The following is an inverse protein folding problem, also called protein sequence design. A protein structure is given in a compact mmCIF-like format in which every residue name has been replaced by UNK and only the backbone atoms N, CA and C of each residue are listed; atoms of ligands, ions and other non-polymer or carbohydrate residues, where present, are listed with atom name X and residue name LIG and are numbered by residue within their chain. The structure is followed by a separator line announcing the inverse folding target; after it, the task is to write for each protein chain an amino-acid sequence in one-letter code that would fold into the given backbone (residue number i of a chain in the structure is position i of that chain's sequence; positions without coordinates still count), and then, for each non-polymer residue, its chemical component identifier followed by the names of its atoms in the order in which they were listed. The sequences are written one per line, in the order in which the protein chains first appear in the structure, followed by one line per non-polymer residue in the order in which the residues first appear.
data_IF_996289550000
#
_entry.id   IF_996289550000
#
_cell.length_a   1.000
_cell.length_b   1.000
_cell.length_c   1.000
_cell.angle_alpha   90.00
_cell.angle_beta   90.00
_cell.angle_gamma   90.00
#
_symmetry.space_group_name_H-M   'P 1'
#
loop_
_entity.id
_entity.type
_entity.pdbx_description
1 polymer ?
#
# COMPACT_ATOMS: atom_id res chain seq x y z
N UNK A 1 13.44 15.28 8.74
CA UNK A 1 12.48 14.08 10.28
C UNK A 1 11.70 13.09 8.79
N UNK A 2 11.89 12.04 8.88
CA UNK A 2 11.22 11.10 7.90
C UNK A 2 10.27 10.28 8.52
N UNK A 3 9.44 9.91 8.53
CA UNK A 3 8.36 9.15 8.95
C UNK A 3 7.84 8.15 8.27
N UNK A 4 7.01 6.97 8.30
CA UNK A 4 6.33 6.04 8.04
C UNK A 4 5.02 5.50 8.70
N UNK A 5 4.32 4.76 8.12
CA UNK A 5 3.05 3.89 8.15
C UNK A 5 3.55 2.40 8.88
N UNK A 6 3.02 1.68 9.85
CA UNK A 6 3.79 1.02 10.20
C UNK A 6 3.88 -0.30 9.63
N UNK A 7 3.41 -0.81 8.15
CA UNK A 7 3.24 -1.71 7.46
C UNK A 7 4.67 -1.79 7.02
N UNK A 8 5.18 -3.04 6.29
CA UNK A 8 6.75 -3.14 5.81
C UNK A 8 6.86 -3.11 4.89
N UNK A 9 5.75 -2.48 4.11
CA UNK A 9 6.17 -1.55 2.56
C UNK A 9 6.64 -0.59 3.18
N UNK A 10 5.43 0.06 3.69
CA UNK A 10 5.79 1.58 4.28
C UNK A 10 7.20 2.18 4.87
N UNK A 11 7.37 0.74 6.04
CA UNK A 11 9.01 1.05 6.53
C UNK A 11 10.10 0.81 4.93
N UNK A 12 10.32 -0.02 4.37
CA UNK A 12 11.35 -0.59 3.49
C UNK A 12 10.59 1.69 2.78
N UNK A 13 9.97 1.87 2.42
CA UNK A 13 9.87 3.23 1.40
C UNK A 13 10.45 3.93 2.24
N UNK A 14 10.11 4.55 3.88
CA UNK A 14 10.98 5.42 4.50
C UNK A 14 12.34 4.98 4.62
N UNK A 15 12.79 4.19 4.61
CA UNK A 15 14.00 3.59 4.82
C UNK A 15 14.56 4.14 2.87
N UNK A 16 14.27 3.90 1.81
CA UNK A 16 14.67 4.94 0.73
C UNK A 16 14.69 5.98 0.86
N UNK A 17 13.72 6.91 1.67
CA UNK A 17 13.77 8.04 1.78
C UNK A 17 14.91 8.65 2.47
N UNK A 18 14.97 8.02 3.80
CA UNK A 18 16.63 8.64 4.32
C UNK A 18 17.72 8.27 3.91
N UNK A 19 18.00 6.95 2.97
CA UNK A 19 19.06 6.45 2.38
C UNK A 19 19.29 7.81 0.82
N UNK A 20 18.54 8.34 0.26
CA UNK A 20 18.26 9.66 -0.72
C UNK A 20 18.81 10.57 -0.43
N UNK A 21 18.04 10.91 1.04
CA UNK A 21 18.32 12.58 1.68
C UNK A 21 19.69 12.75 1.92
N UNK A 22 20.54 11.18 2.73
CA UNK A 22 21.82 11.05 3.21
C UNK A 22 22.64 11.35 1.63
N UNK A 23 21.90 10.48 0.46
CA UNK A 23 23.28 10.59 -0.50
C UNK A 23 23.42 11.77 -1.09
N UNK A 24 21.96 13.22 -0.74
CA UNK A 24 23.11 14.28 -0.95
C UNK A 24 23.30 15.25 0.33
N UNK A 25 23.72 14.86 1.24
CA UNK A 25 24.42 15.42 2.32
C UNK A 25 22.91 15.71 2.92
N UNK A 26 21.97 15.55 2.91
CA UNK A 26 20.84 16.19 3.96
C UNK A 26 20.84 15.17 5.24
N UNK A 27 20.61 16.05 6.42
CA UNK A 27 20.47 14.90 7.69
C UNK A 27 19.12 14.68 8.07
N UNK A 28 18.75 13.12 7.89
CA UNK A 28 17.36 12.60 7.87
C UNK A 28 17.47 11.87 9.82
N UNK A 29 16.02 12.44 10.13
CA UNK A 29 15.84 11.28 11.45
C UNK A 29 14.95 10.42 11.25
N UNK A 30 15.30 9.37 11.50
CA UNK A 30 14.16 8.49 11.39
C UNK A 30 12.94 7.76 12.58
N UNK A 31 12.02 8.27 11.94
CA UNK A 31 10.75 7.74 12.37
C UNK A 31 9.85 7.14 11.45
N UNK A 32 10.20 5.76 10.97
CA UNK A 32 9.54 5.05 9.85
C UNK A 32 8.49 4.20 10.64
N UNK A 33 8.05 4.39 12.00
CA UNK A 33 7.12 3.49 12.61
C UNK A 33 6.18 4.59 13.30
N UNK A 34 5.70 5.76 13.10
CA UNK A 34 4.24 6.20 13.62
C UNK A 34 3.44 5.99 14.41
N UNK A 35 2.93 5.19 13.39
CA UNK A 35 1.52 4.82 13.47
C UNK A 35 1.05 4.22 12.45
N UNK A 36 -0.79 4.24 12.10
CA UNK A 36 -1.40 4.12 10.86
C UNK A 36 -1.33 5.08 10.46
N UNK A 37 -2.54 4.65 9.31
CA UNK A 37 -2.76 6.21 8.38
C UNK A 37 -3.26 7.29 8.53
N UNK A 38 -3.95 7.87 9.62
CA UNK A 38 -4.55 8.75 10.70
C UNK A 38 -3.34 9.28 11.19
N UNK A 39 -2.55 8.46 11.80
CA UNK A 39 -1.68 8.64 13.12
C UNK A 39 -0.43 9.96 12.09
N UNK A 40 -0.10 8.74 11.15
CA UNK A 40 1.24 9.92 9.97
C UNK A 40 0.70 10.75 9.76
N UNK A 41 -0.38 10.70 9.11
CA UNK A 41 -0.90 12.15 8.94
C UNK A 41 -1.26 13.37 9.55
N UNK A 42 -1.79 13.08 10.65
CA UNK A 42 -1.29 13.67 11.58
C UNK A 42 -0.16 14.48 11.96
N UNK A 43 0.97 13.66 12.48
CA UNK A 43 1.99 13.77 12.17
C UNK A 43 3.28 14.40 11.28
N UNK A 44 2.24 14.29 10.09
CA UNK A 44 3.25 15.46 9.12
C UNK A 44 2.49 17.08 9.07
N UNK A 45 0.89 16.54 9.52
CA UNK A 45 0.49 18.20 9.74
C UNK A 45 0.83 18.97 10.58
N UNK A 46 0.95 18.40 11.99
CA UNK A 46 1.42 18.60 12.91
C UNK A 46 3.08 19.21 12.91
N UNK A 47 3.77 18.58 12.42
CA UNK A 47 5.33 18.78 12.17
C UNK A 47 6.21 18.40 13.39
N UNK A 48 5.94 16.56 13.39
CA UNK A 48 6.22 15.96 14.10
C UNK A 48 7.01 15.37 12.68
N UNK A 49 6.65 15.30 11.97
CA UNK A 49 7.49 14.36 10.88
C UNK A 49 7.37 15.55 9.66
N UNK A 50 8.61 15.65 8.80
CA UNK A 50 8.62 16.32 7.59
C UNK A 50 7.86 15.78 6.46
N UNK A 51 8.73 14.65 5.82
CA UNK A 51 8.02 13.72 4.80
C UNK A 51 8.10 12.65 5.18
N UNK A 52 7.13 11.62 4.49
CA UNK A 52 6.55 10.44 4.50
C UNK A 52 6.14 9.92 3.23
N UNK A 53 5.88 8.83 2.75
CA UNK A 53 5.27 8.07 1.49
C UNK A 53 3.47 7.88 1.80
N UNK A 54 3.04 8.65 1.06
CA UNK A 54 1.46 8.36 1.42
C UNK A 54 1.27 8.11 -0.90
N UNK A 55 -0.16 7.18 -0.35
CA UNK A 55 -0.81 6.83 -1.25
C UNK A 55 -2.03 7.78 -1.89
N UNK A 56 -2.03 7.77 -3.26
CA UNK A 56 -2.95 8.95 -3.90
C UNK A 56 -4.57 8.39 -3.46
N UNK A 57 -4.90 7.49 -3.47
CA UNK A 57 -6.41 6.88 -2.90
C UNK A 57 -6.19 7.08 -1.47
N UNK A 58 -5.49 6.85 -0.69
CA UNK A 58 -5.87 7.42 0.35
C UNK A 58 -6.14 8.50 0.82
N UNK A 59 -5.31 8.90 0.35
CA UNK A 59 -4.99 11.01 0.34
C UNK A 59 -6.61 11.50 -0.31
N UNK A 60 -7.00 10.73 -1.70
CA UNK A 60 -8.40 10.97 -1.87
C UNK A 60 -9.33 10.61 -1.90
N UNK A 61 -9.96 9.47 -1.29
CA UNK A 61 -10.60 9.37 -0.29
C UNK A 61 -10.68 9.48 0.86
N UNK A 62 -9.86 8.96 1.88
CA UNK A 62 -9.98 9.14 3.64
C UNK A 62 -9.56 10.45 3.88
N UNK A 63 -8.46 11.13 2.96
CA UNK A 63 -8.29 12.75 3.76
C UNK A 63 -9.41 13.87 3.48
N UNK A 64 -9.45 13.55 1.62
CA UNK A 64 -9.97 14.55 1.04
C UNK A 64 -11.34 14.36 0.93
N UNK A 65 -12.20 12.86 1.24
CA UNK A 65 -13.31 12.79 1.54
C UNK A 65 -14.26 12.34 0.16
N UNK A 66 -13.01 12.19 -1.00
CA UNK A 66 -14.10 12.03 -2.51
C UNK A 66 -13.75 10.85 -2.90
N UNK A 67 -15.04 11.09 -4.19
CA UNK A 67 -14.90 9.73 -4.70
C UNK A 67 -13.93 9.32 -5.50
N UNK A 68 -13.38 7.54 -5.50
CA UNK A 68 -12.42 7.37 -6.56
C UNK A 68 -12.34 7.93 -7.99
N UNK A 69 -10.75 8.17 -8.46
CA UNK A 69 -10.58 8.32 -9.93
C UNK A 69 -9.78 7.00 -10.11
N UNK A 70 -10.37 6.74 -11.55
CA UNK A 70 -9.85 5.35 -12.28
C UNK A 70 -8.61 5.73 -13.17
N UNK A 71 -8.29 7.05 -13.28
CA UNK A 71 -7.01 7.23 -13.95
C UNK A 71 -5.71 7.85 -12.88
N UNK A 72 -4.90 7.09 -12.92
CA UNK A 72 -3.71 7.96 -11.52
C UNK A 72 -2.79 8.84 -11.71
N UNK A 73 -3.10 9.30 -13.16
CA UNK A 73 -2.45 10.37 -13.65
C UNK A 73 -3.80 11.41 -13.19
N UNK A 74 -4.86 11.42 -13.05
CA UNK A 74 -5.89 12.47 -13.35
C UNK A 74 -5.72 12.74 -11.55
N UNK A 75 -5.98 11.36 -10.77
CA UNK A 75 -6.24 11.24 -9.22
C UNK A 75 -5.24 11.78 -8.73
N UNK A 76 -3.42 11.76 -9.07
CA UNK A 76 -2.13 12.05 -8.87
C UNK A 76 -2.43 13.68 -8.70
N UNK A 77 -2.91 14.26 -10.04
CA UNK A 77 -2.55 15.52 -10.14
C UNK A 77 -4.00 16.41 -9.08
N UNK A 78 -4.95 15.65 -9.54
CA UNK A 78 -6.07 16.25 -8.10
C UNK A 78 -5.59 16.24 -6.50
N UNK A 79 -5.00 15.48 -6.03
CA UNK A 79 -4.72 15.22 -4.96
C UNK A 79 -3.67 16.13 -4.32
N UNK A 80 -2.56 16.31 -5.38
CA UNK A 80 -1.09 17.06 -5.35
C UNK A 80 -2.12 18.63 -5.62
N UNK A 81 -3.18 19.21 -6.42
CA UNK A 81 -3.67 20.42 -6.47
C UNK A 81 -4.22 20.93 -4.80
N UNK A 82 -5.36 19.51 -4.65
CA UNK A 82 -5.89 20.48 -3.04
C UNK A 82 -5.20 19.81 -1.93
N UNK A 83 -4.21 19.19 -2.05
CA UNK A 83 -3.90 18.91 -0.77
C UNK A 83 -2.52 19.94 -0.49
N UNK A 84 -1.74 21.09 -1.47
CA UNK A 84 -1.16 21.67 -1.57
C UNK A 84 -1.93 23.13 -0.94
N UNK A 85 -3.26 22.95 -1.43
CA UNK A 85 -4.43 24.54 -1.59
C UNK A 85 -4.90 24.54 -0.09
N UNK A 86 -5.47 23.07 0.86
CA UNK A 86 -5.79 23.51 1.56
C UNK A 86 -5.12 22.45 3.15
N UNK A 87 -4.09 22.13 2.70
CA UNK A 87 -2.73 21.44 3.78
C UNK A 87 -1.23 22.09 3.51
N UNK A 88 -1.11 22.29 2.57
CA UNK A 88 0.50 23.27 2.31
C UNK A 88 1.32 21.70 2.27
N UNK A 89 0.41 20.67 1.73
CA UNK A 89 1.56 19.48 1.58
C UNK A 89 1.53 19.39 0.33
N UNK A 90 2.82 19.32 -0.52
CA UNK A 90 3.64 19.36 -1.78
C UNK A 90 3.66 17.61 -1.98
N UNK A 91 3.09 17.56 -2.94
CA UNK A 91 3.03 15.83 -3.68
C UNK A 91 4.77 15.87 -4.60
N UNK A 92 5.44 15.01 -4.67
CA UNK A 92 6.44 14.77 -5.80
C UNK A 92 5.93 13.77 -6.50
N UNK A 93 6.75 13.17 -7.11
CA UNK A 93 6.57 12.69 -8.50
C UNK A 93 6.35 11.23 -7.87
N UNK A 94 4.44 10.71 -8.83
CA UNK A 94 4.10 9.32 -7.96
C UNK A 94 5.22 8.48 -8.61
N UNK A 95 5.15 7.22 -7.99
CA UNK A 95 5.30 5.84 -8.70
C UNK A 95 4.76 5.00 -9.54
N UNK A 96 5.04 4.19 -11.01
CA UNK A 96 3.87 3.66 -10.99
C UNK A 96 3.51 2.33 -10.20
N UNK A 97 3.66 2.07 -9.07
CA UNK A 97 3.46 0.91 -8.49
C UNK A 97 2.09 1.38 -8.06
N UNK A 98 1.01 0.30 -7.94
CA UNK A 98 -0.24 0.57 -7.43
C UNK A 98 -0.32 -0.78 -6.32
N UNK A 99 -0.08 -0.27 -4.93
CA UNK A 99 -0.65 -1.03 -4.03
C UNK A 99 -2.18 -1.16 -3.29
N UNK A 100 -3.15 -1.66 -4.37
CA UNK A 100 -4.21 -1.44 -4.06
C UNK A 100 -4.34 -2.62 -3.00
N UNK A 101 -5.75 -2.96 -2.68
CA UNK A 101 -6.29 -3.56 -2.17
C UNK A 101 -6.99 -4.73 -2.86
N UNK A 102 -6.87 -6.04 -2.47
CA UNK A 102 -7.61 -7.27 -3.58
C UNK A 102 -7.91 -8.37 -2.45
N UNK A 103 -8.33 -9.72 -3.43
CA UNK A 103 -9.16 -10.83 -2.24
C UNK A 103 -8.19 -11.79 -3.04
N UNK A 104 -7.51 -12.51 -2.46
CA UNK A 104 -7.15 -13.86 -2.92
C UNK A 104 -7.32 -14.87 -1.97
N UNK A 105 -6.86 -16.10 -3.14
CA UNK A 105 -7.54 -17.43 -2.94
C UNK A 105 -6.58 -18.49 -3.00
N UNK A 106 -6.57 -19.84 -2.42
CA UNK A 106 -5.19 -20.40 -3.01
C UNK A 106 -5.64 -20.98 -4.19
N UNK A 107 -4.36 -20.80 -5.18
CA UNK A 107 -4.29 -20.81 -6.84
C UNK A 107 -4.91 -22.27 -7.02
N UNK A 108 -4.92 -23.33 -6.77
CA UNK A 108 -5.49 -24.73 -6.80
C UNK A 108 -7.02 -24.64 -6.56
N UNK A 109 -7.72 -23.92 -5.54
CA UNK A 109 -8.65 -24.16 -5.31
C UNK A 109 -9.71 -23.30 -6.37
N UNK A 110 -8.59 -21.85 -6.64
CA UNK A 110 -9.30 -21.05 -7.48
C UNK A 110 -9.94 -21.70 -8.76
N UNK A 111 -8.79 -22.49 -9.60
CA UNK A 111 -9.36 -23.30 -10.55
C UNK A 111 -10.09 -24.20 -10.47
N UNK A 112 -10.29 -25.08 -9.73
CA UNK A 112 -10.95 -25.92 -8.92
C UNK A 112 -12.69 -25.81 -8.85
N UNK A 113 -13.34 -24.42 -8.10
CA UNK A 113 -14.27 -23.98 -8.28
C UNK A 113 -14.35 -22.59 -9.51
N UNK A 114 -13.60 -22.40 -10.57
CA UNK A 114 -14.31 -21.44 -11.28
C UNK A 114 -14.20 -20.25 -10.86
N UNK A 115 -12.99 -19.49 -9.94
CA UNK A 115 -13.14 -17.94 -9.64
C UNK A 115 -11.91 -17.61 -10.03
N UNK A 116 -12.19 -16.52 -10.86
CA UNK A 116 -10.95 -15.39 -11.24
C UNK A 116 -11.52 -14.28 -10.95
N UNK A 117 -13.02 -13.59 -10.34
CA UNK A 117 -13.04 -12.42 -10.01
C UNK A 117 -13.43 -12.28 -8.57
N UNK A 118 -13.52 -11.03 -8.35
CA UNK A 118 -14.66 -10.37 -7.10
C UNK A 118 -16.05 -10.92 -7.35
N UNK A 119 -16.77 -10.75 -8.62
CA UNK A 119 -18.36 -10.68 -8.80
C UNK A 119 -18.30 -12.17 -8.60
N UNK A 120 -17.05 -13.16 -8.96
CA UNK A 120 -17.21 -14.70 -8.63
C UNK A 120 -17.48 -15.61 -7.04
N UNK A 121 -15.94 -14.43 -6.56
CA UNK A 121 -16.36 -14.60 -5.09
C UNK A 121 -17.46 -13.91 -4.22
N UNK A 122 -18.70 -12.67 -5.14
CA UNK A 122 -19.42 -12.67 -4.44
C UNK A 122 -20.92 -13.70 -4.44
N UNK A 123 -20.51 -14.35 -5.82
CA UNK A 123 -21.49 -14.94 -6.32
C UNK A 123 -21.69 -16.41 -5.44
N UNK A 124 -20.42 -16.78 -5.34
CA UNK A 124 -19.65 -17.91 -4.71
C UNK A 124 -20.49 -17.54 -3.13
N UNK A 125 -20.26 -16.44 -2.39
CA UNK A 125 -20.83 -16.51 -0.92
C UNK A 125 -21.96 -16.14 -1.00
N UNK A 126 -22.67 -15.56 -1.64
CA UNK A 126 -24.41 -15.42 -2.31
C UNK A 126 -24.80 -16.87 -2.20
N UNK A 127 -24.46 -17.79 -2.63
CA UNK A 127 -24.95 -19.51 -3.01
C UNK A 127 -24.76 -20.07 -1.62
N UNK A 128 -24.26 -19.82 -0.61
CA UNK A 128 -24.22 -20.13 0.84
C UNK A 128 -22.99 -21.15 1.21
N UNK A 129 -22.07 -21.31 -0.65
CA UNK A 129 -21.07 -22.09 0.14
C UNK A 129 -20.33 -22.15 1.22
N UNK A 130 -19.64 -23.46 1.79
CA UNK A 130 -18.68 -23.37 2.89
C UNK A 130 -17.55 -22.30 2.28
N UNK A 131 -16.82 -21.73 3.48
CA UNK A 131 -15.75 -20.65 3.54
C UNK A 131 -15.76 -19.57 4.50
N UNK A 132 -14.83 -19.10 4.96
CA UNK A 132 -14.87 -18.08 6.00
C UNK A 132 -13.57 -16.85 4.47
N UNK A 133 -14.22 -15.67 4.79
CA UNK A 133 -13.16 -14.47 4.62
C UNK A 133 -12.82 -13.94 5.57
N UNK A 134 -11.73 -13.74 5.78
CA UNK A 134 -10.14 -13.14 5.84
C UNK A 134 -10.25 -11.75 5.72
N UNK A 135 -10.07 -10.96 6.54
CA UNK A 135 -9.73 -8.82 6.22
C UNK A 135 -9.23 -8.73 7.34
N UNK A 136 -8.50 -7.40 7.10
CA UNK A 136 -7.59 -6.83 8.24
C UNK A 136 -8.47 -6.13 9.30
N UNK A 137 -8.91 -5.36 10.50
CA UNK A 137 -9.29 -4.47 11.20
C UNK A 137 -9.64 -2.94 10.50
N UNK A 138 -8.57 -2.68 9.66
CA UNK A 138 -8.50 -0.87 8.91
C UNK A 138 -9.16 -1.48 8.14
N UNK A 139 -9.24 -2.38 6.93
CA UNK A 139 -10.19 -2.27 5.95
C UNK A 139 -11.45 -2.59 6.21
N UNK A 140 -11.57 -3.49 7.21
CA UNK A 140 -13.17 -3.30 7.91
C UNK A 140 -14.01 -2.36 8.27
N UNK A 141 -12.89 -1.20 8.70
CA UNK A 141 -13.50 0.26 9.16
C UNK A 141 -13.37 1.27 8.14
N UNK A 142 -12.99 0.96 6.91
CA UNK A 142 -12.34 2.26 5.84
C UNK A 142 -14.19 2.64 4.97
N UNK A 143 -13.94 3.49 4.74
CA UNK A 143 -14.66 3.81 3.95
C UNK A 143 -14.82 3.49 2.23
N UNK A 144 -13.80 3.17 1.53
CA UNK A 144 -13.19 2.17 0.47
C UNK A 144 -12.81 0.97 0.80
N UNK A 145 -12.87 0.99 2.01
CA UNK A 145 -13.17 -1.04 2.28
C UNK A 145 -14.00 -1.96 2.34
N UNK A 146 -14.69 -2.74 3.20
CA UNK A 146 -15.15 -3.78 3.24
C UNK A 146 -16.55 -3.71 3.09
N UNK A 147 -17.26 -2.68 3.84
CA UNK A 147 -18.82 -2.22 3.90
C UNK A 147 -19.29 -1.91 2.42
N UNK A 148 -18.17 -0.93 1.84
CA UNK A 148 -18.87 -0.59 0.43
C UNK A 148 -17.97 -1.70 -0.79
N UNK A 149 -17.07 -2.71 -0.69
CA UNK A 149 -17.20 -3.75 -1.40
C UNK A 149 -18.33 -4.66 -1.25
N UNK A 150 -19.04 -4.92 0.01
CA UNK A 150 -20.06 -5.57 -0.35
C UNK A 150 -21.18 -4.64 -1.14
N UNK A 151 -21.27 -3.78 -0.91
CA UNK A 151 -22.33 -2.73 -1.47
C UNK A 151 -22.34 -3.10 -3.22
N UNK A 152 -20.67 -2.71 -3.58
CA UNK A 152 -20.32 -2.70 -4.81
C UNK A 152 -20.66 -3.93 -5.61
N UNK A 153 -20.65 -5.06 -4.66
CA UNK A 153 -20.35 -6.33 -5.44
C UNK A 153 -21.85 -7.39 -5.09
N UNK A 154 -22.35 -6.42 -4.35
CA UNK A 154 -24.30 -7.20 -3.76
C UNK A 154 -24.19 -8.42 -3.10
N UNK A 155 -23.08 -8.46 -1.95
CA UNK A 155 -23.24 -9.76 -1.09
C UNK A 155 -22.80 -9.55 0.56
N UNK A 156 -23.38 -10.31 1.26
CA UNK A 156 -23.07 -9.85 2.74
C UNK A 156 -22.44 -11.67 2.93
N UNK A 157 -21.28 -11.22 4.04
CA UNK A 157 -20.83 -12.55 4.30
C UNK A 157 -21.76 -13.00 5.55
N UNK A 158 -22.03 -14.36 5.91
CA UNK A 158 -22.99 -15.04 7.01
C UNK A 158 -21.98 -14.19 8.44
N UNK A 159 -23.17 -14.29 9.18
CA UNK A 159 -22.35 -14.35 10.85
C UNK A 159 -21.49 -15.42 10.86
N UNK A 160 -19.98 -15.04 11.43
CA UNK A 160 -19.55 -16.32 11.81
C UNK A 160 -18.15 -16.56 10.57
N UNK A 161 -18.65 -15.94 9.12
CA UNK A 161 -17.70 -16.18 8.74
C UNK A 161 -16.57 -14.96 8.10
N UNK A 162 -16.80 -14.45 8.47
CA UNK A 162 -16.27 -12.98 8.52
C UNK A 162 -14.79 -13.11 10.16
N UNK A 163 -13.73 -13.30 9.41
CA UNK A 163 -12.87 -13.51 10.30
C UNK A 163 -11.77 -11.91 10.28
N UNK A 164 -11.69 -10.99 11.44
CA UNK A 164 -10.61 -9.98 11.30
C UNK A 164 -9.14 -10.47 11.88
N UNK A 165 -8.24 -10.46 11.01
CA UNK A 165 -6.93 -10.94 11.27
C UNK A 165 -5.51 -9.76 11.27
N UNK A 166 -4.67 -9.61 11.24
CA UNK A 166 -3.65 -9.06 11.31
C UNK A 166 -3.50 -9.71 9.76
N UNK A 167 -2.67 -8.47 9.03
CA UNK A 167 -2.40 -8.94 7.19
C UNK A 167 -1.49 -10.29 7.06
N UNK A 168 -0.92 -10.24 8.10
CA UNK A 168 0.49 -11.06 8.20
C UNK A 168 0.05 -12.82 8.17
N UNK A 169 -0.54 -13.07 8.70
CA UNK A 169 -1.86 -14.22 9.59
C UNK A 169 -2.66 -14.61 8.01
N UNK A 170 -2.92 -13.59 7.91
CA UNK A 170 -4.12 -13.99 6.01
C UNK A 170 -3.52 -14.40 5.82
N UNK A 171 -2.31 -14.38 4.64
CA UNK A 171 -1.69 -14.89 3.24
C UNK A 171 -1.38 -16.27 3.83
N UNK A 172 -1.16 -16.77 5.31
CA UNK A 172 -1.08 -18.03 5.70
C UNK A 172 -1.89 -18.51 5.71
N UNK A 173 -3.00 -18.18 6.69
CA UNK A 173 -4.41 -18.79 6.34
C UNK A 173 -5.46 -19.23 5.47
N UNK A 174 -4.56 -18.41 4.17
CA UNK A 174 -5.20 -18.33 2.82
C UNK A 174 -5.06 -19.66 1.99
N UNK A 175 -3.14 -19.98 2.48
CA UNK A 175 -2.91 -20.51 1.76
C UNK A 175 -2.87 -22.11 2.39
N UNK A 176 -3.35 -22.13 3.71
CA UNK A 176 -3.58 -23.73 4.47
C UNK A 176 -4.81 -23.58 4.57
N UNK A 177 -5.96 -23.10 3.85
CA UNK A 177 -7.14 -23.42 3.25
C UNK A 177 -7.86 -24.09 4.65
N UNK A 178 -7.40 -23.39 5.93
CA UNK A 178 -8.30 -24.51 7.05
C UNK A 178 -9.22 -23.02 7.77
N UNK A 179 -8.46 -21.80 8.08
CA UNK A 179 -9.36 -20.68 8.45
C UNK A 179 -10.04 -19.64 7.08
N UNK A 180 -9.56 -19.40 6.52
CA UNK A 180 -9.93 -18.52 5.42
C UNK A 180 -10.20 -18.95 3.77
N UNK A 181 -11.05 -19.06 3.28
CA UNK A 181 -11.21 -19.83 1.83
C UNK A 181 -10.74 -18.46 0.67
N UNK A 182 -11.00 -17.24 1.48
CA UNK A 182 -10.71 -15.91 0.80
C UNK A 182 -9.64 -14.96 2.07
N UNK A 183 -8.77 -14.42 1.41
CA UNK A 183 -8.47 -13.01 2.30
C UNK A 183 -8.04 -11.66 1.74
N UNK A 184 -8.38 -11.02 2.31
CA UNK A 184 -7.77 -9.37 1.99
C UNK A 184 -6.22 -9.55 2.08
N UNK A 185 -5.90 -9.23 0.56
CA UNK A 185 -4.39 -8.94 0.21
C UNK A 185 -3.58 -7.50 -0.05
N UNK A 186 -2.78 -7.14 0.12
CA UNK A 186 -2.32 -6.21 -1.18
C UNK A 186 -1.63 -6.51 -1.76
N UNK A 187 -1.70 -6.17 -3.24
CA UNK A 187 -1.30 -6.40 -4.78
C UNK A 187 0.30 -6.45 -4.72
N UNK A 188 1.14 -5.71 -4.01
CA UNK A 188 2.40 -5.69 -4.07
C UNK A 188 2.88 -6.63 -3.51
N UNK A 189 2.28 -7.21 -2.29
CA UNK A 189 2.89 -8.25 -1.27
C UNK A 189 3.37 -9.63 -1.69
N UNK A 190 4.72 -9.55 -1.81
CA UNK A 190 5.64 -10.82 -2.43
C UNK A 190 5.18 -12.28 -1.53
N UNK A 191 4.24 -12.17 -0.72
CA UNK A 191 3.71 -13.34 -0.33
C UNK A 191 2.66 -14.03 -1.21
N UNK A 192 2.39 -13.75 -1.88
CA UNK A 192 1.09 -14.29 -2.92
C UNK A 192 1.63 -14.93 -3.71
N UNK A 193 2.92 -15.29 -4.72
CA UNK A 193 3.34 -16.14 -5.38
C UNK A 193 4.26 -16.80 -4.78
N UNK A 194 4.73 -16.71 -3.25
CA UNK A 194 5.34 -17.42 -2.46
C UNK A 194 4.69 -18.60 -1.96
N UNK A 195 3.61 -18.37 -1.72
CA UNK A 195 2.32 -19.31 -0.77
C UNK A 195 1.83 -19.85 -1.87
N UNK A 196 1.72 -19.35 -3.31
CA UNK A 196 1.01 -19.74 -4.79
C UNK A 196 -0.47 -19.64 -4.33
N UNK A 197 -0.85 -18.46 -4.10
CA UNK A 197 -1.96 -17.78 -4.07
C UNK A 197 -1.97 -17.06 -5.22
N UNK A 198 -3.31 -16.78 -5.61
CA UNK A 198 -3.77 -16.06 -6.99
C UNK A 198 -4.86 -15.10 -6.26
N UNK A 199 -4.92 -13.58 -6.62
CA UNK A 199 -5.60 -12.38 -6.31
C UNK A 199 -6.59 -12.55 -7.68
N UNK A 200 -7.90 -13.04 -7.42
CA UNK A 200 -9.03 -12.12 -7.99
C UNK A 200 -9.62 -10.88 -8.34
N UNK A 201 -9.83 -10.76 -9.70
CA UNK A 201 -9.82 -9.38 -10.61
C UNK A 201 -10.79 -8.56 -9.77
N UNK A 202 -10.60 -7.28 -9.63
CA UNK A 202 -11.76 -6.01 -9.65
C UNK A 202 -12.05 -5.85 -10.77
N UNK A 203 -13.37 -6.87 -10.79
CA UNK A 203 -13.97 -6.59 -12.16
C UNK A 203 -15.03 -5.59 -12.50
N UNK A 204 -15.39 -4.36 -11.16
CA UNK A 204 -16.17 -3.08 -11.13
C UNK A 204 -15.12 -2.32 -10.86
N UNK A 205 -13.99 -2.12 -11.02
CA UNK A 205 -12.86 -1.48 -10.55
C UNK A 205 -13.39 -0.82 -9.08
N UNK A 206 -13.53 -1.39 -7.96
CA UNK A 206 -14.31 -0.54 -6.84
C UNK A 206 -13.37 -0.09 -5.86
N UNK A 207 -12.14 -0.88 -6.12
CA UNK A 207 -10.64 -0.16 -5.16
C UNK A 207 -9.86 1.19 -6.01
N UNK A 208 -9.64 1.74 -5.70
CA UNK A 208 -9.30 3.61 -5.48
C UNK A 208 -7.91 2.83 -5.86
N UNK A 209 -7.21 3.60 -6.39
CA UNK A 209 -5.81 3.24 -7.42
C UNK A 209 -4.48 4.12 -6.33
N UNK A 210 -4.21 3.39 -5.51
CA UNK A 210 -3.30 3.41 -4.21
C UNK A 210 -1.22 3.72 -5.33
N UNK A 211 -1.44 5.25 -5.80
CA UNK A 211 0.06 5.07 -6.13
C UNK A 211 0.84 5.53 -5.40
N UNK A 212 2.10 5.30 -4.82
CA UNK A 212 3.00 6.08 -3.62
C UNK A 212 3.62 7.15 -3.91
N UNK A 213 3.88 8.39 -3.73
CA UNK A 213 4.58 9.47 -3.66
C UNK A 213 4.75 10.18 -2.33
N UNK A 214 6.65 10.22 -2.82
CA UNK A 214 6.74 11.27 -1.31
C UNK A 214 6.39 12.39 -1.10
N UNK A 215 5.55 12.70 -0.26
CA UNK A 215 4.97 13.85 0.02
C UNK A 215 5.50 14.35 1.38
N UNK A 216 5.71 15.80 1.04
CA UNK A 216 6.31 16.87 2.35
C UNK A 216 5.53 18.16 2.56
N UNK A 217 5.67 18.52 3.76
CA UNK A 217 5.42 20.25 4.33
C UNK A 217 5.71 20.91 3.20
N UNK A 218 5.25 22.05 3.17
CA UNK A 218 5.58 22.71 1.73
C UNK A 218 6.66 23.90 2.58
N UNK A 219 7.01 24.16 3.51
CA UNK A 219 8.03 25.17 3.98
C UNK A 219 9.29 24.26 4.20
N UNK A 220 9.23 22.70 3.89
CA UNK A 220 10.50 21.84 4.13
C UNK A 220 11.16 22.09 2.15
N UNK A 221 9.69 22.25 1.55
CA UNK A 221 10.23 21.93 -0.14
C UNK A 221 10.79 23.38 -0.65
N UNK A 222 10.05 24.61 -0.10
CA UNK A 222 10.25 25.92 -0.47
C UNK A 222 11.75 25.96 -0.01
N UNK A 223 12.51 25.62 1.02
CA UNK A 223 13.75 25.32 1.45
C UNK A 223 15.07 24.42 0.72
N UNK A 224 13.91 23.78 0.42
CA UNK A 224 14.89 22.27 -0.34
C UNK A 224 14.32 21.40 -1.54
N UNK A 225 14.43 22.83 -2.98
CA UNK A 225 13.43 22.42 -4.04
C UNK A 225 14.08 21.73 -4.48
N UNK A 226 15.42 20.69 -4.58
CA UNK A 226 16.38 20.29 -5.13
C UNK A 226 15.29 18.66 -5.12
N UNK A 227 15.21 18.56 -3.54
CA UNK A 227 14.67 17.42 -3.09
C UNK A 227 13.93 16.49 -4.53
N UNK A 228 12.92 17.16 -5.12
CA UNK A 228 12.16 16.54 -6.53
C UNK A 228 12.61 16.07 -7.40
N UNK A 229 14.38 16.35 -7.58
CA UNK A 229 14.96 16.23 -8.26
C UNK A 229 15.77 14.64 -8.02
N UNK A 230 16.37 14.64 -6.40
CA UNK A 230 16.98 13.81 -5.56
C UNK A 230 15.80 11.94 -6.21
N UNK A 231 14.68 12.56 -5.82
CA UNK A 231 13.46 11.98 -5.46
C UNK A 231 12.88 11.37 -6.72
N UNK A 232 12.77 11.66 -8.13
CA UNK A 232 12.68 11.57 -9.06
C UNK A 232 12.65 10.17 -9.84
N UNK A 233 14.00 9.95 -9.82
CA UNK A 233 14.33 8.94 -10.57
C UNK A 233 13.90 7.22 -9.60
N UNK A 234 14.14 7.60 -8.30
CA UNK A 234 13.46 6.81 -7.54
C UNK A 234 12.23 6.27 -7.40
N UNK A 235 11.21 7.36 -7.64
CA UNK A 235 9.99 7.19 -7.98
C UNK A 235 9.89 6.39 -9.41
N UNK A 236 10.47 7.26 -10.06
CA UNK A 236 10.44 5.73 -11.71
C UNK A 236 10.76 4.48 -11.31
N UNK A 237 11.63 4.41 -10.68
CA UNK A 237 12.66 2.64 -10.51
C UNK A 237 11.72 2.08 -10.00
N UNK A 238 10.31 2.73 -8.96
CA UNK A 238 9.40 1.71 -8.17
C UNK A 238 8.31 1.09 -9.20
N UNK A 239 8.82 0.27 -9.69
CA UNK A 239 7.37 -0.93 -10.22
C UNK A 239 6.85 -1.52 -9.44
N UNK A 240 5.73 -2.48 -10.04
CA UNK A 240 4.87 -3.26 -9.16
C UNK A 240 6.15 -4.61 -9.03
N UNK A 241 6.68 -4.73 -9.68
CA UNK A 241 7.13 -6.07 -9.74
C UNK A 241 8.70 -5.57 -8.99
N UNK A 242 9.72 -4.39 -8.62
CA UNK A 242 9.69 -3.70 -7.68
C UNK A 242 9.83 -4.07 -6.32
N UNK A 243 8.33 -3.33 -5.81
CA UNK A 243 7.89 -3.39 -4.71
C UNK A 243 7.54 -4.52 -4.43
N UNK A 244 6.63 -5.43 -5.25
CA UNK A 244 6.50 -7.10 -4.41
C UNK A 244 8.41 -7.66 -4.22
N UNK A 245 8.84 -7.90 -4.90
CA UNK A 245 10.71 -7.97 -4.13
C UNK A 245 11.09 -7.92 -3.23
N UNK A 246 10.67 -6.19 -3.35
CA UNK A 246 11.35 -5.60 -1.57
C UNK A 246 10.74 -5.84 -0.50
N UNK A 247 8.92 -6.08 -0.63
CA UNK A 247 8.08 -6.16 0.50
C UNK A 247 8.85 -8.07 0.29
N UNK A 248 8.46 -8.85 -0.38
CA UNK A 248 9.15 -10.35 -0.35
C UNK A 248 10.45 -10.64 0.64
N UNK A 249 11.99 -9.43 0.33
CA UNK A 249 13.00 -9.65 1.05
C UNK A 249 12.73 -8.79 2.28
N UNK A 250 11.46 -8.08 2.77
CA UNK A 250 11.27 -7.76 4.50
C UNK A 250 10.18 -8.87 4.61
N UNK A 251 9.25 -9.45 4.08
CA UNK A 251 8.22 -10.13 4.90
C UNK A 251 8.70 -11.47 4.88
N UNK A 252 9.34 -12.16 3.68
CA UNK A 252 9.43 -13.41 3.82
C UNK A 252 11.26 -14.04 4.85
N UNK A 253 11.73 -13.14 4.24
CA UNK A 253 13.09 -13.41 4.35
C UNK A 253 13.49 -12.73 5.53
N UNK A 254 12.49 -11.89 6.55
CA UNK A 254 12.48 -10.94 7.45
C UNK A 254 14.12 -10.07 7.21
N UNK A 255 14.37 -9.63 6.40
CA UNK A 255 15.49 -8.57 6.13
C UNK A 255 15.26 -6.97 6.64
N UNK A 256 15.58 -6.72 7.62
CA UNK A 256 15.57 -5.33 8.07
C UNK A 256 14.96 -4.17 6.86
N UNK A 257 14.28 -3.11 6.92
CA UNK A 257 13.55 -2.47 5.75
C UNK A 257 14.96 -1.43 5.71
N UNK A 258 15.96 -1.91 6.64
CA UNK A 258 17.15 -0.02 6.19
C UNK A 258 18.01 -0.95 5.13
N UNK A 259 18.21 -2.34 5.22
CA UNK A 259 19.17 -3.43 4.31
C UNK A 259 18.62 -3.70 3.26
N UNK A 260 17.19 -3.84 3.27
CA UNK A 260 16.72 -3.76 1.79
C UNK A 260 16.61 -2.23 0.78
N UNK A 261 16.00 -1.20 1.53
CA UNK A 261 16.26 -0.20 1.26
C UNK A 261 18.14 0.33 0.23
N UNK A 262 18.76 0.47 1.21
CA UNK A 262 20.24 0.47 0.85
C UNK A 262 20.67 -0.70 -0.21
N UNK A 263 20.42 -1.40 -0.35
CA UNK A 263 21.24 -2.57 -1.41
C UNK A 263 20.20 -2.16 -2.56
N UNK A 264 19.17 -2.21 -2.62
CA UNK A 264 18.21 -1.99 -3.86
C UNK A 264 19.09 -0.67 -4.29
N UNK A 265 19.25 0.59 -3.58
CA UNK A 265 19.73 2.08 -4.01
C UNK A 265 20.68 1.81 -4.33
N UNK A 266 21.62 0.44 -3.41
CA UNK A 266 22.91 0.48 -4.52
C UNK A 266 22.97 0.12 -5.22
N UNK A 267 22.83 -1.19 -5.33
CA UNK A 267 22.24 -2.23 -6.60
C UNK A 267 22.31 -1.23 -8.14
N UNK A 268 21.05 -0.50 -7.87
CA UNK A 268 20.96 0.52 -9.10
C UNK A 268 21.56 1.79 -9.13
N UNK A 269 22.30 2.35 -8.80
CA UNK A 269 23.07 3.05 -8.35
C UNK A 269 22.67 4.19 -8.43
N UNK A 270 21.70 4.46 -7.48
CA UNK A 270 21.18 5.82 -7.02
C UNK A 270 21.61 6.24 -5.45
N UNK A 271 22.56 5.40 -5.03
CA UNK A 271 23.67 5.96 -4.00
C UNK A 271 24.90 5.42 -3.78
N UNK A 272 25.67 5.58 -3.56
CA UNK A 272 27.67 4.90 -3.64
C UNK A 272 27.14 3.85 -2.33
N UNK A 273 27.51 2.48 -3.58
CA UNK A 273 27.92 1.14 -2.83
C UNK A 273 28.55 0.87 -1.25
N UNK A 274 27.78 0.66 -0.07
CA UNK A 274 28.73 0.90 0.98
C UNK A 274 28.64 1.80 1.50
N UNK A 275 27.69 2.78 1.92
CA UNK A 275 27.60 3.88 2.83
C UNK A 275 26.80 3.87 3.90
#
# INVERSE_FOLDING_TARGET
TVGGKLADEQQVLCQIAIAVLESVNATATDQCSVGGTDATRQALLGGDIDLYWEYTGTAWVTFLGRKPIQDSKAQYEAVKQQDLIHNNIVWLAPTPFNNTYAFAIKAERAQQLGLRTLSDMAAYIRSGQPGNLCIEPEYQNRDDGFPGLQRAYGFEVPAGRLKVLQAGPIYQAIADQKECLFGEVYTTDGRIPELGLTVLADDKLYHPLYNAAPILRKQIYDRNPNIAKAFAPISAALTNEVMAELNRQRSAEGRSPRRVARDWLGQHGFIANGS
#
